data_IF_383037586238
#
_entry.id   IF_383037586238
#
_cell.length_a   1.000
_cell.length_b   1.000
_cell.length_c   1.000
_cell.angle_alpha   90.00
_cell.angle_beta   90.00
_cell.angle_gamma   90.00
#
_symmetry.space_group_name_H-M   'P 1'
#
loop_
_entity.id
_entity.type
_entity.pdbx_description
1 polymer ?
#
# COMPACT_ATOMS: atom_id res chain seq x y z
N UNK A 1 -35.06 18.84 33.26
CA UNK A 1 -34.17 17.88 33.17
C UNK A 1 -32.57 18.85 33.28
N UNK A 2 -32.56 19.19 32.62
CA UNK A 2 -31.02 19.36 32.49
C UNK A 2 -30.84 20.71 34.15
N UNK A 3 -31.59 21.06 34.85
CA UNK A 3 -31.58 21.74 36.09
C UNK A 3 -31.29 20.82 37.39
N UNK A 4 -31.74 19.23 36.70
CA UNK A 4 -31.20 18.37 37.32
C UNK A 4 -30.35 17.89 37.76
N UNK A 5 -29.43 18.03 37.01
CA UNK A 5 -27.98 17.63 35.99
C UNK A 5 -26.90 18.82 36.49
N UNK A 6 -27.22 20.14 36.14
CA UNK A 6 -26.54 20.92 36.82
C UNK A 6 -26.71 20.95 38.96
N UNK A 7 -27.67 21.10 39.10
CA UNK A 7 -27.79 20.41 40.11
C UNK A 7 -26.93 19.88 41.10
N UNK A 8 -26.81 18.31 40.43
CA UNK A 8 -25.92 17.31 40.68
C UNK A 8 -24.70 17.53 40.76
N UNK A 9 -24.13 18.36 39.40
CA UNK A 9 -22.96 18.71 39.48
C UNK A 9 -22.10 19.96 40.39
N UNK A 10 -23.17 20.53 40.67
CA UNK A 10 -23.03 21.50 42.05
C UNK A 10 -22.55 21.64 43.23
N UNK A 11 -23.67 20.50 43.37
CA UNK A 11 -23.73 19.82 44.31
C UNK A 11 -22.58 19.31 44.65
N UNK A 12 -22.38 17.93 43.93
CA UNK A 12 -21.25 16.91 43.91
C UNK A 12 -19.77 17.71 43.19
N UNK A 13 -19.58 18.64 43.32
CA UNK A 13 -18.63 19.14 42.76
C UNK A 13 -17.09 18.77 42.27
N UNK A 14 -17.13 17.74 43.65
CA UNK A 14 -15.35 17.22 43.83
C UNK A 14 -15.43 16.21 42.89
N UNK A 15 -16.84 15.39 42.78
CA UNK A 15 -16.69 13.91 41.88
C UNK A 15 -16.46 14.66 40.52
N UNK A 16 -17.24 15.30 39.97
CA UNK A 16 -16.80 16.15 38.88
C UNK A 16 -16.10 16.74 38.35
N UNK A 17 -15.15 17.39 39.35
CA UNK A 17 -13.42 17.58 39.23
C UNK A 17 -12.97 16.38 39.25
N UNK A 18 -12.73 15.60 39.54
CA UNK A 18 -11.90 14.12 39.60
C UNK A 18 -12.43 13.81 38.25
N UNK A 19 -13.48 13.39 37.88
CA UNK A 19 -13.37 13.07 36.78
C UNK A 19 -13.22 13.59 35.51
N UNK A 20 -13.40 15.02 35.68
CA UNK A 20 -12.81 15.70 34.53
C UNK A 20 -11.29 15.11 34.84
N UNK A 21 -10.71 15.49 35.31
CA UNK A 21 -9.09 15.37 36.06
C UNK A 21 -8.53 13.79 35.27
N UNK A 22 -9.85 12.58 35.21
CA UNK A 22 -9.10 11.48 34.91
C UNK A 22 -9.88 11.19 33.20
N UNK A 23 -10.68 12.02 32.59
CA UNK A 23 -10.86 12.68 31.60
C UNK A 23 -9.57 13.35 31.10
N UNK A 24 -9.08 13.96 31.72
CA UNK A 24 -8.08 14.77 31.03
C UNK A 24 -7.09 14.04 30.84
N UNK A 25 -6.71 13.34 31.83
CA UNK A 25 -5.66 12.14 32.02
C UNK A 25 -5.56 10.99 30.80
N UNK A 26 -6.66 10.79 30.58
CA UNK A 26 -7.09 9.55 29.35
C UNK A 26 -6.67 10.43 28.18
N UNK A 27 -7.09 11.58 28.04
CA UNK A 27 -7.21 12.62 26.82
C UNK A 27 -5.15 12.80 26.17
N UNK A 28 -4.84 12.83 27.60
CA UNK A 28 -3.24 13.29 27.03
C UNK A 28 -2.79 11.60 27.28
N UNK A 29 -2.71 10.93 27.62
CA UNK A 29 -2.65 9.63 26.80
C UNK A 29 -3.18 9.34 25.87
N UNK A 30 -4.40 9.49 24.95
CA UNK A 30 -4.67 9.15 24.05
C UNK A 30 -3.98 10.03 22.83
N UNK A 31 -3.64 11.23 23.14
CA UNK A 31 -3.28 12.26 22.46
C UNK A 31 -1.57 11.96 21.93
N UNK A 32 -1.21 11.50 23.23
CA UNK A 32 0.43 11.07 22.78
C UNK A 32 0.52 9.70 21.89
N UNK A 33 -0.77 8.64 22.22
CA UNK A 33 -0.84 7.38 21.59
C UNK A 33 -1.02 7.78 19.79
N UNK A 34 -2.11 8.82 19.73
CA UNK A 34 -2.42 8.95 18.30
C UNK A 34 -1.53 9.48 17.44
N UNK A 35 -1.11 8.31 16.18
CA UNK A 35 -0.58 8.22 15.33
C UNK A 35 -1.05 9.76 14.48
N UNK A 36 0.16 10.39 14.35
CA UNK A 36 -0.18 11.55 13.36
C UNK A 36 1.21 11.57 12.10
N UNK A 37 0.43 11.36 10.64
CA UNK A 37 1.23 11.78 9.20
C UNK A 37 0.73 12.93 8.92
N UNK A 38 1.75 13.33 7.94
CA UNK A 38 1.93 14.74 7.32
C UNK A 38 0.85 14.75 6.15
N UNK A 39 0.24 14.16 5.89
CA UNK A 39 -1.04 13.57 5.09
C UNK A 39 -1.77 12.33 5.33
N UNK A 40 -2.65 12.50 4.52
CA UNK A 40 -3.66 11.20 4.35
C UNK A 40 -3.30 10.61 3.00
N UNK A 41 -3.11 9.01 3.34
CA UNK A 41 -2.66 8.25 2.10
C UNK A 41 -3.84 8.50 1.21
N UNK A 42 -3.81 8.77 0.26
CA UNK A 42 -4.66 9.31 -1.13
C UNK A 42 -4.36 8.03 -2.41
N UNK A 43 -2.98 7.04 -1.93
CA UNK A 43 -2.93 6.32 -2.96
C UNK A 43 -4.50 4.84 -3.27
N UNK A 44 -3.95 4.73 -4.16
CA UNK A 44 -5.39 3.18 -5.05
C UNK A 44 -4.96 2.17 -4.42
N UNK A 45 -5.50 1.36 -3.49
CA UNK A 45 -5.32 -0.25 -3.90
C UNK A 45 -5.08 -0.89 -4.66
N UNK A 46 -3.63 -1.13 -5.20
CA UNK A 46 -2.65 -1.77 -5.92
C UNK A 46 -2.15 -2.93 -5.75
N UNK A 47 -1.99 -3.57 -7.13
CA UNK A 47 -0.81 -4.69 -6.64
C UNK A 47 -0.07 -4.68 -7.89
N UNK A 48 1.27 -4.26 -7.48
CA UNK A 48 2.32 -4.36 -9.17
C UNK A 48 2.85 -5.72 -8.93
N UNK A 49 3.15 -6.34 -10.26
CA UNK A 49 3.75 -7.49 -11.01
C UNK A 49 4.86 -6.94 -11.71
N UNK A 50 6.13 -7.14 -11.20
CA UNK A 50 7.10 -7.12 -12.14
C UNK A 50 8.17 -8.46 -12.81
N UNK A 51 8.03 -8.49 -14.07
CA UNK A 51 9.18 -9.29 -14.58
C UNK A 51 9.81 -8.49 -15.52
N UNK A 52 11.27 -9.48 -14.76
CA UNK A 52 12.45 -9.00 -15.68
C UNK A 52 13.23 -10.43 -16.71
N UNK A 53 13.47 -9.47 -17.63
CA UNK A 53 13.80 -10.50 -18.96
C UNK A 53 15.48 -10.47 -19.11
N UNK A 54 16.24 -10.56 -19.29
CA UNK A 54 17.21 -10.30 -20.20
C UNK A 54 17.36 -10.29 -21.62
N UNK A 55 18.12 -8.93 -22.57
CA UNK A 55 17.95 -9.12 -23.97
C UNK A 55 16.45 -8.90 -24.93
N UNK A 56 15.78 -9.03 -23.88
CA UNK A 56 14.21 -8.71 -25.32
C UNK A 56 13.91 -7.32 -25.45
N UNK A 57 13.71 -6.96 -26.74
CA UNK A 57 13.22 -5.76 -26.48
C UNK A 57 11.80 -5.49 -26.43
N UNK A 58 11.71 -4.40 -26.13
CA UNK A 58 10.36 -3.37 -25.53
C UNK A 58 8.83 -4.33 -26.40
N UNK A 59 9.14 -4.06 -27.41
CA UNK A 59 8.34 -4.72 -28.38
C UNK A 59 7.70 -6.25 -28.27
N UNK A 60 8.74 -6.73 -27.81
CA UNK A 60 8.76 -8.35 -27.93
C UNK A 60 8.49 -8.85 -26.64
N UNK A 61 8.93 -8.17 -25.21
CA UNK A 61 8.06 -8.29 -24.18
C UNK A 61 6.73 -8.06 -24.39
N UNK A 62 6.15 -6.75 -24.71
CA UNK A 62 4.83 -6.54 -24.92
C UNK A 62 4.10 -7.64 -25.36
N UNK A 63 4.40 -8.13 -26.14
CA UNK A 63 3.44 -9.07 -26.56
C UNK A 63 3.27 -10.58 -26.40
N UNK A 64 4.78 -11.00 -25.43
CA UNK A 64 5.41 -12.58 -24.93
C UNK A 64 5.06 -12.52 -23.53
N UNK A 65 5.33 -11.20 -23.02
CA UNK A 65 4.95 -10.86 -21.59
C UNK A 65 4.03 -10.07 -20.95
N UNK A 66 4.21 -8.70 -21.52
CA UNK A 66 3.18 -7.39 -20.70
C UNK A 66 1.61 -7.90 -20.77
N UNK A 67 1.44 -8.49 -22.41
CA UNK A 67 -0.21 -8.60 -22.68
C UNK A 67 -0.85 -9.64 -21.99
N UNK A 68 0.10 -10.94 -22.42
CA UNK A 68 -0.81 -12.25 -21.45
C UNK A 68 -0.96 -12.03 -19.88
N UNK A 69 0.15 -11.51 -19.06
CA UNK A 69 -0.01 -10.88 -17.97
C UNK A 69 -1.40 -10.11 -17.83
N UNK A 70 -1.27 -8.67 -18.14
CA UNK A 70 -2.34 -8.12 -18.41
C UNK A 70 -3.84 -8.84 -18.88
N UNK A 71 -3.99 -9.25 -19.52
CA UNK A 71 -5.22 -9.99 -20.16
C UNK A 71 -5.76 -11.05 -19.07
N UNK A 72 -4.85 -11.94 -18.42
CA UNK A 72 -4.78 -12.37 -17.52
C UNK A 72 -5.08 -11.68 -15.98
N UNK A 73 -5.40 -10.58 -15.73
CA UNK A 73 -5.48 -9.89 -14.39
C UNK A 73 -6.68 -8.91 -14.99
N UNK A 74 -6.94 -8.46 -15.78
CA UNK A 74 -8.45 -8.18 -16.34
C UNK A 74 -9.71 -9.28 -15.98
N UNK A 75 -9.61 -10.59 -15.78
CA UNK A 75 -10.82 -11.17 -15.14
C UNK A 75 -10.78 -11.46 -13.76
N UNK A 76 -9.65 -10.67 -12.92
CA UNK A 76 -10.19 -10.51 -11.26
C UNK A 76 -11.50 -9.79 -10.72
N UNK A 77 -12.00 -10.37 -10.14
CA UNK A 77 -13.27 -9.44 -9.23
C UNK A 77 -12.69 -8.47 -8.91
N UNK A 78 -13.27 -7.27 -9.09
CA UNK A 78 -12.64 -6.07 -8.24
C UNK A 78 -11.41 -5.02 -8.49
N UNK A 79 -11.18 -5.56 -9.77
CA UNK A 79 -10.03 -4.47 -10.47
C UNK A 79 -11.43 -3.53 -11.02
N UNK A 80 -10.47 -1.95 -10.84
CA UNK A 80 -10.97 -1.01 -11.43
C UNK A 80 -10.10 -0.47 -12.75
N UNK A 81 -8.39 -0.88 -12.79
CA UNK A 81 -8.20 -0.65 -14.10
C UNK A 81 -6.78 -1.57 -13.81
N UNK A 82 -6.11 -1.98 -14.96
CA UNK A 82 -5.06 -2.46 -15.07
C UNK A 82 -4.03 -1.54 -16.52
N UNK A 83 -2.88 -1.21 -15.48
CA UNK A 83 -1.64 -0.54 -16.47
C UNK A 83 -0.52 -1.02 -16.26
N UNK A 84 -0.11 -0.85 -17.26
CA UNK A 84 1.33 -1.76 -17.96
C UNK A 84 2.22 -0.66 -18.22
N UNK A 85 3.51 -1.09 -18.27
CA UNK A 85 4.85 -0.56 -18.60
C UNK A 85 5.81 -1.75 -19.00
N UNK A 86 6.33 -1.60 -20.45
CA UNK A 86 7.31 -2.04 -21.02
C UNK A 86 8.58 -1.28 -21.44
N UNK A 87 9.56 -1.71 -20.66
CA UNK A 87 11.03 -1.34 -21.05
C UNK A 87 12.06 -2.08 -21.30
N UNK A 88 13.04 -1.69 -21.89
CA UNK A 88 13.97 -2.83 -21.91
C UNK A 88 14.42 -3.65 -20.96
N UNK A 89 14.51 -4.97 -21.13
CA UNK A 89 14.22 -6.13 -20.19
C UNK A 89 13.44 -6.46 -18.67
N UNK A 90 12.33 -5.75 -18.78
CA UNK A 90 11.18 -5.42 -17.68
C UNK A 90 9.88 -4.71 -18.42
N UNK A 91 8.60 -5.66 -17.71
CA UNK A 91 7.70 -5.78 -17.78
C UNK A 91 6.84 -5.06 -17.03
N UNK A 92 6.10 -3.87 -16.15
CA UNK A 92 5.34 -3.91 -15.06
C UNK A 92 4.16 -3.50 -15.82
N UNK A 93 3.47 -4.62 -14.66
CA UNK A 93 2.02 -4.43 -14.79
C UNK A 93 1.37 -4.15 -13.17
N UNK A 94 0.49 -3.05 -13.33
CA UNK A 94 -0.23 -2.62 -11.84
C UNK A 94 -1.70 -3.01 -12.18
N UNK A 95 -2.20 -3.85 -11.30
CA UNK A 95 -3.69 -4.00 -11.17
C UNK A 95 -4.34 -2.84 -10.07
N UNK A 96 -5.41 -2.28 -9.82
CA UNK A 96 -5.71 -1.93 -9.45
C UNK A 96 -7.31 -2.10 -9.10
N UNK A 97 -7.46 -2.07 -7.88
CA UNK A 97 -8.26 -2.39 -7.44
C UNK A 97 -9.51 -1.72 -6.42
N UNK A 98 -11.14 -2.01 -6.27
CA UNK A 98 -11.64 -1.12 -5.54
C UNK A 98 -10.93 -1.05 -3.97
N UNK A 99 -11.32 0.10 -3.29
CA UNK A 99 -10.85 0.41 -1.74
C UNK A 99 -11.34 -0.24 -1.07
N UNK A 100 -12.18 -0.97 -1.20
CA UNK A 100 -13.44 -1.39 -0.49
C UNK A 100 -12.03 -3.01 -0.42
N UNK A 101 -11.44 -3.31 -1.30
CA UNK A 101 -10.79 -4.96 -1.29
C UNK A 101 -9.42 -4.90 -0.25
N UNK A 102 -9.77 -5.74 0.47
CA UNK A 102 -8.32 -6.30 1.55
C UNK A 102 -6.89 -6.52 0.57
N UNK A 103 -6.24 -5.72 0.61
CA UNK A 103 -4.72 -5.65 -0.64
C UNK A 103 -4.43 -7.27 -0.11
N UNK A 104 -4.43 -7.48 1.20
CA UNK A 104 -3.30 -9.12 1.25
C UNK A 104 -4.46 -10.07 0.36
N UNK A 105 -5.84 -10.00 0.74
CA UNK A 105 -6.94 -10.79 -0.20
C UNK A 105 -6.44 -10.32 -2.05
N UNK A 106 -6.37 -8.86 -2.36
CA UNK A 106 -5.79 -8.74 -3.75
C UNK A 106 -4.67 -9.34 -3.99
N UNK A 107 -3.43 -9.21 -3.24
CA UNK A 107 -2.47 -10.09 -3.84
C UNK A 107 -2.61 -11.36 -3.85
N UNK A 108 -3.26 -12.39 -3.18
CA UNK A 108 -3.42 -14.10 -2.90
C UNK A 108 -4.40 -13.91 -4.47
N UNK A 109 -5.23 -13.57 -4.63
CA UNK A 109 -5.43 -13.51 -5.97
C UNK A 109 -4.99 -13.71 -7.43
N UNK A 110 -4.27 -11.93 -7.18
CA UNK A 110 -3.00 -11.91 -8.44
C UNK A 110 -2.12 -13.08 -8.28
N UNK A 111 -1.70 -13.44 -7.01
CA UNK A 111 -0.72 -14.52 -6.86
C UNK A 111 -1.17 -15.79 -7.50
N UNK A 112 -2.59 -16.27 -7.59
CA UNK A 112 -3.13 -17.37 -8.36
C UNK A 112 -2.99 -17.28 -9.45
N UNK A 113 -3.84 -16.28 -9.82
CA UNK A 113 -3.78 -15.58 -11.40
C UNK A 113 -2.24 -15.94 -12.28
N UNK A 114 -1.39 -15.27 -11.95
CA UNK A 114 0.01 -15.10 -11.98
C UNK A 114 0.68 -16.46 -12.16
N UNK A 115 0.52 -17.24 -11.39
CA UNK A 115 1.06 -18.62 -11.13
C UNK A 115 0.28 -19.58 -12.37
N UNK A 116 -0.95 -18.70 -12.93
CA UNK A 116 -1.07 -19.68 -14.17
C UNK A 116 -0.88 -19.55 -15.48
N UNK A 117 -0.56 -18.04 -15.25
CA UNK A 117 0.37 -17.64 -16.77
C UNK A 117 1.39 -18.05 -16.50
N UNK A 118 2.71 -18.06 -15.83
CA UNK A 118 3.67 -18.59 -15.92
C UNK A 118 4.41 -19.04 -16.75
N UNK A 119 3.74 -20.42 -17.24
CA UNK A 119 3.88 -21.52 -18.55
C UNK A 119 3.86 -20.73 -19.98
N UNK A 120 3.04 -19.66 -19.76
CA UNK A 120 3.09 -19.28 -21.11
C UNK A 120 4.07 -18.27 -21.45
N UNK A 121 4.53 -17.79 -20.29
CA UNK A 121 6.17 -16.54 -20.39
C UNK A 121 7.26 -17.30 -21.25
N UNK A 122 8.00 -16.28 -21.87
CA UNK A 122 9.48 -16.97 -22.32
C UNK A 122 10.40 -17.18 -21.23
N UNK A 123 11.02 -18.66 -21.52
CA UNK A 123 12.66 -18.66 -20.67
C UNK A 123 12.88 -18.01 -20.27
N UNK A 124 13.60 -17.68 -18.89
CA UNK A 124 13.84 -16.96 -18.37
C UNK A 124 13.12 -15.77 -18.12
N UNK A 125 12.24 -15.02 -18.45
CA UNK A 125 11.20 -14.94 -18.14
C UNK A 125 11.12 -14.67 -15.94
N UNK A 126 11.57 -13.61 -15.22
CA UNK A 126 10.85 -13.46 -13.57
C UNK A 126 9.94 -12.83 -13.66
N UNK A 127 8.59 -13.20 -13.22
CA UNK A 127 7.32 -12.85 -13.09
C UNK A 127 7.68 -12.89 -11.41
N UNK A 128 7.28 -11.54 -10.67
CA UNK A 128 7.07 -11.42 -9.27
C UNK A 128 6.49 -10.12 -8.75
N UNK A 129 5.38 -10.24 -7.46
CA UNK A 129 5.11 -9.50 -7.03
C UNK A 129 5.70 -8.03 -6.67
N UNK A 130 5.58 -7.29 -6.58
CA UNK A 130 6.04 -5.93 -6.15
C UNK A 130 5.71 -5.60 -4.47
N UNK A 131 6.50 -5.00 -3.68
CA UNK A 131 6.42 -5.14 -2.73
C UNK A 131 4.78 -4.07 -2.01
N UNK A 132 4.46 -4.30 -0.78
CA UNK A 132 3.19 -3.78 -0.31
C UNK A 132 3.62 -2.49 -0.10
N UNK A 133 3.56 -1.93 -0.50
CA UNK A 133 4.15 -0.06 -0.44
C UNK A 133 4.07 0.76 -2.14
N UNK A 134 3.61 2.20 -1.61
CA UNK A 134 2.76 3.07 -2.55
C UNK A 134 3.71 3.84 -2.78
N UNK A 135 3.70 5.42 -3.72
CA UNK A 135 4.58 6.45 -3.65
C UNK A 135 5.02 6.99 -2.53
N UNK A 136 3.80 6.75 -1.30
CA UNK A 136 3.88 7.25 -0.54
C UNK A 136 5.09 6.66 0.84
N UNK A 137 5.36 5.35 0.22
CA UNK A 137 5.83 4.20 1.11
C UNK A 137 7.37 5.15 1.20
N UNK A 138 8.22 5.80 0.31
CA UNK A 138 9.29 6.02 0.24
C UNK A 138 9.93 7.02 2.30
N UNK A 139 9.61 6.67 2.92
CA UNK A 139 10.11 7.37 4.48
C UNK A 139 11.42 8.04 4.68
N UNK A 140 12.51 7.46 4.22
CA UNK A 140 13.90 7.56 4.43
C UNK A 140 14.98 7.03 3.55
N UNK A 141 15.50 8.04 2.37
CA UNK A 141 16.63 7.84 1.76
C UNK A 141 18.41 8.16 2.49
N UNK A 142 18.94 7.53 2.01
CA UNK A 142 20.52 7.99 2.29
C UNK A 142 21.64 7.77 1.20
N UNK A 143 22.51 8.25 1.26
CA UNK A 143 24.04 8.38 0.30
C UNK A 143 25.12 7.79 1.56
N UNK A 144 25.78 6.63 0.98
CA UNK A 144 26.72 6.23 1.15
C UNK A 144 28.26 7.08 0.55
N UNK A 145 28.54 7.61 0.91
CA UNK A 145 29.51 8.11 0.35
C UNK A 145 31.42 7.89 1.27
N UNK A 146 31.93 7.99 0.31
CA UNK A 146 33.44 7.19 0.81
C UNK A 146 34.49 8.15 0.64
N UNK A 147 35.14 8.60 1.77
CA UNK A 147 36.09 9.94 1.67
C UNK A 147 37.55 9.13 0.85
N UNK A 148 37.36 9.81 -0.02
CA UNK A 148 39.32 9.06 -0.72
C UNK A 148 40.39 8.91 -0.03
N UNK A 149 40.93 8.07 0.43
CA UNK A 149 42.09 7.19 1.36
C UNK A 149 43.22 8.89 0.20
N UNK A 150 43.86 10.04 1.03
CA UNK A 150 44.98 10.40 0.49
C UNK A 150 45.98 9.42 -0.25
N UNK A 151 46.07 9.72 -1.33
CA UNK A 151 47.02 9.20 -1.80
C UNK A 151 48.69 9.83 -1.52
#
# INVERSE_FOLDING_TARGET
MINKIIHFSVYHRGIVLLLTAMLAIAGIFSFNALPIDAVPDITNNQVQINTTVDGLAPEEIERTITFPVESSMRGIAGVQQVRSITRFGLSQVTVVFKDEIDIYRARQVVSERLQGVLPELPHGAEARLGPISSGLGEIYQYVLDFEKPAA
#
